data_IF_623824932164
#
_entry.id   IF_623824932164
#
_cell.length_a   1.000
_cell.length_b   1.000
_cell.length_c   1.000
_cell.angle_alpha   90.00
_cell.angle_beta   90.00
_cell.angle_gamma   90.00
#
_symmetry.space_group_name_H-M   'P 1'
#
loop_
_entity.id
_entity.type
_entity.pdbx_description
1 polymer ?
#
# COMPACT_ATOMS: atom_id res chain seq x y z
N UNK A 1 -53.25 -22.11 6.33
CA UNK A 1 -51.99 -22.29 5.30
C UNK A 1 -50.57 -21.19 5.32
N UNK A 2 -50.50 -19.89 5.87
CA UNK A 2 -50.52 -19.09 5.32
C UNK A 2 -49.41 -18.24 6.50
N UNK A 3 -49.73 -18.74 7.66
CA UNK A 3 -49.21 -17.79 8.96
C UNK A 3 -47.61 -19.10 9.57
N UNK A 4 -47.46 -19.98 8.86
CA UNK A 4 -45.92 -20.29 8.73
C UNK A 4 -45.29 -19.55 7.97
N UNK A 5 -45.85 -19.61 6.54
CA UNK A 5 -44.93 -19.18 5.57
C UNK A 5 -44.94 -17.70 5.86
N UNK A 6 -45.78 -17.28 6.30
CA UNK A 6 -45.04 -15.49 6.77
C UNK A 6 -44.05 -15.11 7.63
N UNK A 7 -44.22 -16.47 9.02
CA UNK A 7 -42.95 -16.44 9.71
C UNK A 7 -42.05 -17.06 9.73
N UNK A 8 -41.74 -17.84 8.50
CA UNK A 8 -40.40 -18.14 7.93
C UNK A 8 -39.76 -17.44 6.91
N UNK A 9 -40.86 -16.55 6.52
CA UNK A 9 -40.39 -15.12 5.41
C UNK A 9 -40.13 -14.16 6.35
N UNK A 10 -40.44 -13.65 7.68
CA UNK A 10 -39.78 -12.54 8.57
C UNK A 10 -38.62 -12.71 9.35
N UNK A 11 -38.11 -14.34 9.35
CA UNK A 11 -37.27 -15.00 9.87
C UNK A 11 -36.08 -15.06 8.82
N UNK A 12 -35.96 -15.35 7.55
CA UNK A 12 -35.14 -15.32 6.57
C UNK A 12 -35.33 -14.05 5.95
N UNK A 13 -35.79 -12.83 6.26
CA UNK A 13 -35.94 -12.10 5.86
C UNK A 13 -34.74 -10.95 6.45
N UNK A 14 -34.33 -10.77 7.91
CA UNK A 14 -32.79 -10.10 8.29
C UNK A 14 -31.97 -11.20 8.33
N UNK A 15 -32.06 -12.39 7.85
CA UNK A 15 -30.25 -13.44 7.40
C UNK A 15 -30.01 -12.87 6.28
N UNK A 16 -30.60 -11.90 5.23
CA UNK A 16 -29.87 -11.92 3.93
C UNK A 16 -29.62 -10.22 4.16
N UNK A 17 -29.40 -9.36 4.97
CA UNK A 17 -28.65 -8.57 4.92
C UNK A 17 -27.47 -8.47 6.08
N UNK A 18 -27.34 -9.74 6.62
CA UNK A 18 -25.80 -9.62 7.84
C UNK A 18 -24.62 -10.07 6.81
N UNK A 19 -25.12 -10.05 5.58
CA UNK A 19 -23.79 -9.80 4.53
C UNK A 19 -23.45 -8.82 3.63
N UNK A 20 -24.19 -7.46 4.96
CA UNK A 20 -23.38 -6.24 4.54
C UNK A 20 -21.95 -6.75 5.30
N UNK A 21 -20.74 -6.79 4.45
CA UNK A 21 -19.33 -7.30 4.70
C UNK A 21 -18.90 -5.59 5.35
N UNK A 22 -18.41 -5.89 6.52
CA UNK A 22 -17.67 -4.52 6.87
C UNK A 22 -16.76 -4.28 5.66
N UNK A 23 -16.45 -3.38 5.57
CA UNK A 23 -15.57 -2.86 4.36
C UNK A 23 -14.70 -2.63 4.91
N UNK A 24 -13.98 -4.27 4.70
CA UNK A 24 -12.48 -4.72 5.48
C UNK A 24 -12.00 -3.73 4.73
N UNK A 25 -11.15 -2.66 5.08
CA UNK A 25 -9.66 -1.95 4.50
C UNK A 25 -8.97 -3.03 3.27
N UNK A 26 -8.72 -2.65 2.41
CA UNK A 26 -7.63 -3.57 1.40
C UNK A 26 -6.26 -2.95 2.22
N UNK A 27 -5.95 -4.40 2.14
CA UNK A 27 -4.32 -4.61 2.36
C UNK A 27 -3.27 -4.16 1.10
N UNK A 28 -2.45 -3.45 1.11
CA UNK A 28 -1.94 -2.82 0.39
C UNK A 28 -0.16 -2.90 0.71
N UNK A 29 0.43 -2.95 -0.77
CA UNK A 29 1.68 -3.13 -1.03
C UNK A 29 1.78 -1.58 -1.97
N UNK A 30 2.84 -0.99 -1.87
CA UNK A 30 3.11 0.31 -2.71
C UNK A 30 4.83 -0.39 -2.91
N UNK A 31 4.93 -0.17 -4.17
CA UNK A 31 6.33 -0.02 -4.78
C UNK A 31 6.52 1.28 -5.58
N UNK A 32 7.37 1.94 -5.70
CA UNK A 32 7.46 3.09 -6.14
C UNK A 32 8.73 3.75 -6.34
N UNK A 33 9.26 4.23 -6.98
CA UNK A 33 10.45 4.87 -7.62
C UNK A 33 10.78 6.26 -6.92
N UNK A 34 9.77 6.98 -6.18
CA UNK A 34 9.59 8.20 -5.54
C UNK A 34 10.88 8.68 -5.06
N UNK A 35 11.37 10.07 -5.97
CA UNK A 35 12.54 10.72 -6.17
C UNK A 35 13.51 10.43 -7.64
N UNK A 36 12.87 9.89 -8.29
CA UNK A 36 13.04 10.00 -9.48
C UNK A 36 12.69 10.86 -10.30
N UNK A 37 12.42 10.39 -11.85
CA UNK A 37 12.34 12.24 -12.91
C UNK A 37 11.13 13.12 -12.81
N UNK A 38 9.46 12.54 -12.12
CA UNK A 38 8.58 13.60 -11.98
C UNK A 38 7.97 13.55 -10.49
N UNK A 39 7.09 14.68 -10.18
CA UNK A 39 6.81 14.39 -8.95
C UNK A 39 5.53 13.81 -8.48
N UNK A 40 4.62 12.85 -9.31
CA UNK A 40 3.35 12.01 -9.26
C UNK A 40 3.38 11.61 -8.27
N UNK A 41 4.62 10.43 -7.93
CA UNK A 41 4.88 9.32 -7.07
C UNK A 41 4.72 9.88 -5.60
N UNK A 42 5.40 10.73 -5.11
CA UNK A 42 5.17 11.90 -4.25
C UNK A 42 3.68 12.42 -3.87
N UNK A 43 3.59 12.95 -4.79
CA UNK A 43 2.11 13.22 -4.85
C UNK A 43 0.49 11.75 -4.38
N UNK A 44 1.19 10.59 -4.91
CA UNK A 44 -0.03 9.72 -4.69
C UNK A 44 0.50 9.03 -3.44
N UNK A 45 1.74 9.18 -3.31
CA UNK A 45 2.04 8.40 -1.44
C UNK A 45 1.21 9.72 -0.59
N UNK A 46 1.62 10.71 -0.90
CA UNK A 46 0.66 12.09 0.32
C UNK A 46 -0.63 11.77 0.61
N UNK A 47 -1.48 11.54 -1.14
CA UNK A 47 -2.43 11.31 -0.54
C UNK A 47 -3.16 9.99 -0.13
N UNK A 48 -2.05 9.37 -0.72
CA UNK A 48 -2.39 7.68 0.37
C UNK A 48 -2.32 7.58 1.81
N UNK A 49 -1.29 8.63 2.54
CA UNK A 49 -1.39 8.67 3.84
C UNK A 49 -1.89 8.96 4.29
N UNK A 50 -2.44 10.69 3.66
CA UNK A 50 -3.91 11.34 4.13
C UNK A 50 -5.06 10.45 4.29
N UNK A 51 -5.22 9.50 2.91
CA UNK A 51 -6.59 8.10 3.31
C UNK A 51 -6.15 7.00 3.84
N UNK A 52 -5.36 6.75 4.37
CA UNK A 52 -4.67 5.74 5.25
C UNK A 52 -5.71 5.23 6.59
N UNK A 53 -6.70 5.87 6.57
CA UNK A 53 -7.64 5.58 7.64
C UNK A 53 -9.15 4.44 6.64
N UNK A 54 -8.57 4.33 5.88
CA UNK A 54 -9.24 4.09 4.39
C UNK A 54 -8.62 2.62 4.09
N UNK A 55 -7.54 2.43 4.13
CA UNK A 55 -6.24 1.13 3.24
C UNK A 55 -5.70 0.87 4.75
N UNK A 56 -5.10 -0.50 4.45
CA UNK A 56 -4.47 -1.25 5.63
C UNK A 56 -3.12 -0.93 4.94
N UNK A 57 -2.16 0.02 4.83
CA UNK A 57 -0.76 0.07 4.10
C UNK A 57 -0.15 -1.17 4.72
N UNK A 58 0.31 -2.02 4.29
CA UNK A 58 1.22 -3.10 4.81
C UNK A 58 2.48 -3.13 4.11
N UNK A 59 3.28 -2.20 3.45
CA UNK A 59 4.34 -1.65 2.93
C UNK A 59 4.42 -0.75 1.72
N UNK A 60 5.38 0.18 2.22
CA UNK A 60 6.11 1.00 1.27
C UNK A 60 7.61 0.49 0.87
N UNK A 61 7.66 0.43 -0.58
CA UNK A 61 8.80 -0.49 -1.28
C UNK A 61 9.93 0.76 -1.96
N UNK A 62 11.09 1.32 -1.66
CA UNK A 62 11.42 1.91 -2.99
C UNK A 62 12.24 1.06 -3.87
N UNK A 63 11.70 1.07 -4.84
CA UNK A 63 12.05 0.28 -6.00
C UNK A 63 12.49 1.06 -7.69
N UNK A 64 13.41 0.48 -8.34
CA UNK A 64 13.86 1.33 -9.41
C UNK A 64 13.36 1.05 -10.60
N UNK A 65 12.63 1.36 -11.97
CA UNK A 65 11.68 0.39 -12.42
C UNK A 65 12.38 1.14 -13.82
N UNK A 66 13.16 2.22 -14.18
CA UNK A 66 13.51 2.21 -15.92
C UNK A 66 15.37 2.39 -15.56
N UNK A 67 16.10 3.04 -14.74
CA UNK A 67 17.55 3.27 -14.67
C UNK A 67 17.78 2.59 -13.19
N UNK A 68 19.36 2.19 -13.25
CA UNK A 68 19.89 1.45 -11.75
C UNK A 68 19.91 3.20 -10.94
N UNK A 69 19.43 2.93 -9.92
CA UNK A 69 19.70 3.89 -8.98
C UNK A 69 20.03 3.38 -7.71
N UNK A 70 20.65 4.38 -6.82
CA UNK A 70 20.45 4.12 -4.82
C UNK A 70 19.80 4.18 -5.08
N UNK A 71 19.32 3.20 -3.41
CA UNK A 71 18.46 3.39 -2.33
C UNK A 71 17.69 4.18 -2.69
N UNK A 72 16.54 4.90 -2.70
CA UNK A 72 15.88 6.32 -2.31
C UNK A 72 14.91 5.94 -1.49
N UNK A 73 14.78 5.24 -0.16
CA UNK A 73 14.28 5.36 1.09
C UNK A 73 14.12 6.43 1.59
N UNK A 74 15.35 7.68 0.99
CA UNK A 74 15.17 8.15 1.76
C UNK A 74 14.36 9.67 1.79
N UNK A 75 13.88 9.32 -0.23
CA UNK A 75 13.02 10.36 -0.20
C UNK A 75 11.60 10.42 0.58
N UNK A 76 11.13 8.70 0.27
CA UNK A 76 10.11 8.16 1.07
C UNK A 76 10.27 8.34 2.46
N UNK A 77 11.44 8.31 3.30
CA UNK A 77 11.10 9.03 4.36
C UNK A 77 10.85 10.55 5.23
N UNK A 78 11.36 11.70 3.59
CA UNK A 78 11.26 13.05 3.81
C UNK A 78 9.92 12.91 3.56
N UNK A 79 8.74 12.33 2.61
CA UNK A 79 7.53 11.82 3.11
C UNK A 79 6.73 11.57 4.59
N UNK A 80 7.42 11.03 4.85
CA UNK A 80 6.71 10.26 6.30
C UNK A 80 6.89 11.19 7.12
N UNK A 81 8.33 11.92 7.60
CA UNK A 81 8.72 13.48 7.99
C UNK A 81 7.61 14.19 7.94
N UNK A 82 7.21 14.24 6.69
CA UNK A 82 5.66 15.44 6.58
C UNK A 82 4.81 15.20 7.07
N UNK A 83 4.39 14.03 7.06
CA UNK A 83 3.12 13.13 7.46
C UNK A 83 2.84 13.14 8.73
N UNK A 84 4.12 12.56 9.91
CA UNK A 84 4.67 12.69 11.21
C UNK A 84 4.26 14.42 11.47
N UNK A 85 4.73 15.34 10.88
CA UNK A 85 4.43 16.94 11.22
C UNK A 85 2.59 17.12 11.54
N UNK A 86 1.52 16.28 10.76
CA UNK A 86 0.22 16.36 10.47
C UNK A 86 -0.25 15.54 11.07
N UNK A 87 0.26 14.21 11.41
CA UNK A 87 -0.38 13.13 11.78
C UNK A 87 -1.63 13.50 13.02
N UNK A 88 -1.14 14.21 14.32
CA UNK A 88 -1.92 14.46 14.97
C UNK A 88 -3.21 15.55 15.01
N UNK A 89 -3.10 16.39 13.69
CA UNK A 89 -4.80 16.70 13.09
C UNK A 89 -5.35 15.37 12.57
N UNK A 90 -4.77 14.79 11.54
CA UNK A 90 -5.50 13.82 11.20
C UNK A 90 -6.12 12.58 12.18
N UNK A 91 -5.19 12.32 13.35
CA UNK A 91 -5.55 11.55 13.94
C UNK A 91 -7.04 12.18 14.85
N UNK A 92 -7.19 12.98 15.35
CA UNK A 92 -8.48 13.79 15.30
C UNK A 92 -9.48 13.70 14.85
N UNK A 93 -9.83 13.40 13.30
CA UNK A 93 -10.33 13.65 12.40
C UNK A 93 -11.06 12.05 12.36
N UNK A 94 -10.24 11.02 12.00
CA UNK A 94 -10.03 9.74 12.39
C UNK A 94 -9.17 8.59 12.95
N UNK A 95 -9.82 7.52 13.78
CA UNK A 95 -8.55 6.94 14.66
C UNK A 95 -7.78 6.10 13.31
N UNK A 96 -8.44 5.91 12.78
CA UNK A 96 -7.99 4.57 11.63
C UNK A 96 -6.93 4.60 10.63
N UNK A 97 -5.97 6.19 11.08
CA UNK A 97 -4.56 6.64 10.16
C UNK A 97 -4.15 5.88 10.66
N UNK A 98 -2.81 5.95 9.48
CA UNK A 98 -1.09 5.02 10.31
C UNK A 98 -0.51 5.86 11.14
N UNK A 99 0.34 5.27 12.14
CA UNK A 99 1.19 5.94 12.89
C UNK A 99 2.59 5.83 12.42
N UNK A 100 2.72 7.37 12.47
CA UNK A 100 4.30 7.45 11.92
C UNK A 100 5.30 6.52 12.19
N UNK A 101 5.63 5.75 13.32
CA UNK A 101 6.00 4.52 13.95
C UNK A 101 5.71 3.34 12.89
N UNK A 102 4.64 3.15 12.80
CA UNK A 102 4.21 2.18 12.22
C UNK A 102 4.60 2.34 10.36
N UNK A 103 4.38 3.72 9.80
CA UNK A 103 4.64 4.10 8.94
C UNK A 103 6.16 3.85 8.23
N UNK A 104 7.16 3.99 9.32
CA UNK A 104 8.72 3.79 9.34
C UNK A 104 9.16 2.43 9.19
N UNK A 105 8.25 1.92 9.98
CA UNK A 105 8.20 -0.10 10.26
C UNK A 105 8.21 -0.54 9.48
N UNK A 106 7.24 -0.58 7.86
CA UNK A 106 7.33 -0.69 6.72
C UNK A 106 7.62 -0.25 5.45
N UNK A 107 9.23 0.45 5.78
CA UNK A 107 9.69 1.53 4.64
C UNK A 107 10.65 0.67 4.03
N UNK A 108 10.98 -0.40 3.12
CA UNK A 108 11.87 -0.76 2.88
C UNK A 108 12.76 -0.67 1.91
N UNK A 109 13.68 -1.77 1.64
CA UNK A 109 14.36 -1.47 0.22
C UNK A 109 13.93 -2.46 -0.94
N UNK A 110 13.89 -2.10 -2.18
CA UNK A 110 13.44 -3.10 -3.17
C UNK A 110 14.13 -3.46 -3.98
N UNK A 111 13.93 -3.64 -5.61
CA UNK A 111 15.44 -3.50 -6.05
C UNK A 111 15.82 -2.27 -6.33
N UNK A 112 17.32 -2.35 -6.76
CA UNK A 112 18.38 -1.28 -7.10
C UNK A 112 18.18 -1.62 -8.95
N UNK A 113 18.38 -2.46 -9.16
CA UNK A 113 18.33 -2.90 -10.52
C UNK A 113 16.89 -2.70 -11.62
N UNK A 114 16.66 -1.77 -12.63
CA UNK A 114 16.03 -2.01 -13.17
C UNK A 114 15.10 -3.21 -14.11
N UNK A 115 14.13 -3.10 -14.36
CA UNK A 115 13.35 -4.07 -15.30
C UNK A 115 13.85 -5.42 -14.87
N UNK A 116 13.58 -6.29 -15.93
CA UNK A 116 13.73 -7.65 -15.37
C UNK A 116 15.26 -7.87 -14.90
N UNK A 117 16.25 -7.07 -15.19
CA UNK A 117 17.75 -7.81 -14.91
C UNK A 117 17.65 -7.95 -13.04
N UNK A 118 16.78 -7.18 -12.63
CA UNK A 118 16.96 -6.71 -11.25
C UNK A 118 16.14 -7.95 -10.65
N UNK A 119 16.29 -9.24 -11.48
CA UNK A 119 15.44 -10.48 -11.10
C UNK A 119 15.93 -11.83 -11.57
N UNK A 120 16.03 -12.82 -10.26
CA UNK A 120 16.64 -13.73 -10.51
C UNK A 120 17.43 -14.76 -9.49
N UNK A 121 18.20 -15.39 -9.29
CA UNK A 121 19.03 -16.10 -8.13
C UNK A 121 19.86 -14.86 -7.81
N UNK A 122 20.32 -14.76 -6.32
CA UNK A 122 20.53 -14.04 -6.00
C UNK A 122 20.15 -12.64 -5.87
N UNK A 123 18.86 -12.10 -6.28
CA UNK A 123 18.48 -10.99 -6.50
C UNK A 123 16.98 -10.29 -5.76
N UNK A 124 17.33 -10.86 -4.24
CA UNK A 124 16.16 -11.02 -3.37
C UNK A 124 16.87 -9.81 -2.93
N UNK A 125 15.42 -8.55 -2.24
CA UNK A 125 15.53 -7.33 -1.25
C UNK A 125 14.34 -7.71 -0.27
N UNK A 126 14.25 -6.76 0.46
CA UNK A 126 14.22 -6.77 1.84
C UNK A 126 12.64 -6.65 1.50
N UNK A 127 12.21 -5.85 0.47
CA UNK A 127 10.84 -5.62 -0.70
C UNK A 127 10.17 -6.96 -0.91
N UNK A 128 11.06 -7.73 -1.91
CA UNK A 128 10.52 -8.79 -2.09
C UNK A 128 10.06 -10.15 -0.86
N UNK A 129 11.30 -10.00 -0.17
CA UNK A 129 10.91 -11.40 1.25
C UNK A 129 9.86 -10.49 1.56
N UNK A 130 9.63 -9.50 2.30
CA UNK A 130 8.65 -8.71 2.55
C UNK A 130 6.86 -9.22 1.84
N UNK A 131 6.90 -8.98 0.89
CA UNK A 131 5.77 -9.48 -0.22
C UNK A 131 5.49 -11.17 -0.02
N UNK A 132 6.42 -11.81 -0.26
CA UNK A 132 6.30 -13.28 0.60
C UNK A 132 5.54 -12.86 1.55
N UNK A 133 6.27 -12.90 2.89
CA UNK A 133 5.55 -12.89 3.92
C UNK A 133 4.51 -12.47 3.95
N UNK A 134 4.15 -11.29 3.49
CA UNK A 134 3.06 -10.79 3.40
C UNK A 134 1.87 -11.23 2.53
N UNK A 135 2.07 -11.91 1.53
CA UNK A 135 1.28 -12.87 0.66
C UNK A 135 0.71 -14.10 1.42
N UNK A 136 1.76 -14.88 2.18
CA UNK A 136 1.67 -16.45 2.50
C UNK A 136 1.34 -16.05 4.22
N UNK A 137 0.87 -14.65 4.78
CA UNK A 137 0.54 -14.75 5.40
C UNK A 137 -0.88 -15.43 6.17
N UNK A 138 -1.38 -16.35 6.66
CA UNK A 138 -2.41 -17.21 6.43
C UNK A 138 -3.69 -16.60 7.82
N UNK A 139 -2.93 -15.49 8.14
CA UNK A 139 -3.82 -15.00 10.09
C UNK A 139 -4.81 -13.78 9.15
N UNK A 140 -4.91 -13.47 8.21
CA UNK A 140 -5.47 -12.61 7.52
C UNK A 140 -5.86 -13.01 5.94
N UNK A 141 -7.11 -13.38 6.34
CA UNK A 141 -7.76 -14.10 4.88
C UNK A 141 -8.08 -12.90 3.90
N UNK A 142 -7.76 -11.73 3.47
CA UNK A 142 -8.29 -10.60 2.65
C UNK A 142 -6.99 -10.49 2.02
N UNK A 143 -7.03 -10.76 0.70
CA UNK A 143 -6.09 -10.31 -0.30
C UNK A 143 -5.00 -9.67 -0.36
N UNK A 144 -4.10 -9.25 -0.73
CA UNK A 144 -2.98 -8.27 -0.64
C UNK A 144 -2.96 -7.88 -1.93
N UNK A 145 -3.03 -6.50 -2.04
CA UNK A 145 -2.86 -5.89 -2.92
C UNK A 145 -1.70 -5.22 -3.32
N UNK A 146 -0.84 -5.16 -5.20
CA UNK A 146 0.60 -4.79 -4.82
C UNK A 146 0.57 -4.06 -6.15
N UNK A 147 0.14 -2.24 -5.73
CA UNK A 147 0.08 -1.41 -6.60
C UNK A 147 2.00 -1.14 -7.14
N UNK A 148 2.45 -1.14 -8.28
CA UNK A 148 3.56 -0.84 -8.74
C UNK A 148 3.14 0.90 -9.32
N UNK A 149 3.77 1.77 -8.74
CA UNK A 149 3.75 3.07 -9.19
C UNK A 149 5.27 3.86 -9.61
N UNK A 150 5.36 4.38 -10.81
CA UNK A 150 6.93 4.77 -11.25
C UNK A 150 6.42 5.59 -12.09
N UNK A 151 7.44 6.54 -12.01
CA UNK A 151 7.73 7.79 -12.92
C UNK A 151 7.65 7.24 -14.20
N UNK A 152 7.26 8.64 -15.14
CA UNK A 152 7.17 8.07 -16.88
C UNK A 152 8.88 8.07 -17.36
N UNK A 153 9.52 6.86 -18.57
CA UNK A 153 10.40 6.96 -18.91
C UNK A 153 11.10 8.45 -19.36
N UNK A 154 12.48 8.44 -18.83
CA UNK A 154 12.80 9.74 -19.06
C UNK A 154 12.67 9.60 -20.83
N UNK A 155 12.79 11.02 -20.89
CA UNK A 155 13.03 11.11 -22.39
C UNK A 155 14.61 10.90 -22.95
N UNK A 156 14.62 10.73 -24.33
CA UNK A 156 16.61 10.28 -24.79
C UNK A 156 17.16 11.50 -24.49
N UNK A 157 16.57 12.36 -24.08
CA UNK A 157 17.45 13.87 -24.25
C UNK A 157 17.74 14.27 -22.75
N UNK A 158 16.78 13.63 -21.66
CA UNK A 158 16.75 14.14 -19.90
C UNK A 158 17.72 13.03 -19.34
N UNK A 159 18.89 11.90 -20.30
CA UNK A 159 20.11 10.97 -20.21
C UNK A 159 21.65 11.85 -19.69
N UNK A 160 21.53 13.48 -20.72
CA UNK A 160 22.83 14.19 -20.93
C UNK A 160 23.23 14.78 -19.96
#
# INVERSE_FOLDING_TARGET
>A
MNKIHTLILMILLPACFAFAGSGDKSRLIVMTDLGGFDPDDKQSLIHLLVCSDRIDIEGVISTNAWLDDPDRRDSIRAVADNYREVYNNLSRHSSGVITPDRLDSIIMRGQETAHISGTGEGMDSEGSEWIIRRVSDESDGRPVWIAARFCTPPHIGDLD
#
